data_IF_663010125338
#
_entry.id   IF_663010125338
#
_cell.length_a   1.000
_cell.length_b   1.000
_cell.length_c   1.000
_cell.angle_alpha   90.00
_cell.angle_beta   90.00
_cell.angle_gamma   90.00
#
_symmetry.space_group_name_H-M   'P 1'
#
loop_
_entity.id
_entity.type
_entity.pdbx_description
1 polymer ?
#
# COMPACT_ATOMS: atom_id res chain seq x y z
N UNK A 1 -19.36 31.24 -17.55
CA UNK A 1 -19.22 30.31 -16.58
C UNK A 1 -19.32 29.09 -17.52
N UNK A 2 -18.86 28.32 -17.40
CA UNK A 2 -19.11 26.53 -17.95
C UNK A 2 -20.54 26.23 -17.51
N UNK A 3 -21.03 25.81 -17.84
CA UNK A 3 -22.28 24.64 -17.78
C UNK A 3 -22.40 23.82 -17.03
N UNK A 4 -22.80 23.39 -15.86
CA UNK A 4 -22.48 21.90 -14.93
C UNK A 4 -22.93 20.77 -15.91
N UNK A 5 -22.00 20.07 -15.92
CA UNK A 5 -22.00 18.47 -16.21
C UNK A 5 -22.87 18.09 -15.63
N UNK A 6 -23.95 16.85 -16.57
CA UNK A 6 -24.81 16.62 -16.54
C UNK A 6 -24.82 15.23 -15.43
N UNK A 7 -24.95 14.83 -14.33
CA UNK A 7 -24.90 13.87 -13.87
C UNK A 7 -26.05 13.02 -14.11
N UNK A 8 -25.17 11.42 -14.84
CA UNK A 8 -26.01 10.80 -15.04
C UNK A 8 -26.90 10.10 -13.56
N UNK A 9 -28.18 10.28 -12.91
CA UNK A 9 -28.66 9.65 -11.92
C UNK A 9 -28.83 8.08 -12.59
N UNK A 10 -28.32 7.67 -12.00
CA UNK A 10 -27.94 6.31 -11.52
C UNK A 10 -29.14 5.69 -10.47
N UNK A 11 -30.13 5.03 -10.86
CA UNK A 11 -30.90 3.75 -10.28
C UNK A 11 -30.62 3.03 -9.59
N UNK A 12 -29.99 2.89 -8.36
CA UNK A 12 -29.49 2.31 -7.34
C UNK A 12 -30.19 0.68 -7.47
N UNK A 13 -31.76 0.69 -7.30
CA UNK A 13 -32.25 -0.09 -7.50
C UNK A 13 -32.39 -1.06 -8.37
N UNK A 14 -31.85 -0.77 -9.58
CA UNK A 14 -32.43 -1.34 -10.77
C UNK A 14 -30.93 -2.34 -11.22
N UNK A 15 -29.59 -2.13 -10.20
CA UNK A 15 -28.34 -2.23 -10.47
C UNK A 15 -28.36 -3.86 -9.67
N UNK A 16 -28.72 -4.79 -10.40
CA UNK A 16 -28.34 -6.65 -9.72
C UNK A 16 -26.89 -6.19 -9.58
N UNK A 17 -26.54 -6.67 -8.13
CA UNK A 17 -24.79 -6.80 -7.72
C UNK A 17 -24.46 -7.61 -8.49
N UNK A 18 -23.14 -7.69 -8.96
CA UNK A 18 -22.27 -9.03 -9.81
C UNK A 18 -22.04 -9.46 -8.66
N UNK A 19 -22.62 -11.40 -9.12
CA UNK A 19 -22.24 -12.20 -7.72
C UNK A 19 -20.57 -12.56 -7.81
N UNK A 20 -20.00 -11.85 -8.79
CA UNK A 20 -17.85 -12.47 -7.95
C UNK A 20 -17.85 -10.90 -7.33
N UNK A 21 -18.15 -10.31 -7.42
CA UNK A 21 -18.28 -8.77 -6.70
C UNK A 21 -18.87 -9.13 -4.95
N UNK A 22 -19.65 -9.69 -5.00
CA UNK A 22 -20.75 -9.54 -3.54
C UNK A 22 -19.75 -11.25 -3.04
N UNK A 23 -19.18 -12.09 -4.02
CA UNK A 23 -18.68 -12.70 -2.81
C UNK A 23 -17.33 -12.53 -2.73
N UNK A 24 -16.45 -12.19 -3.36
CA UNK A 24 -14.90 -11.28 -2.75
C UNK A 24 -15.32 -10.01 -1.52
N UNK A 25 -16.53 -9.48 -1.36
CA UNK A 25 -16.61 -8.83 -0.03
C UNK A 25 -16.96 -9.87 0.82
N UNK A 26 -17.64 -10.70 0.80
CA UNK A 26 -17.96 -11.84 2.24
C UNK A 26 -16.13 -12.48 2.66
N UNK A 27 -15.07 -12.58 1.72
CA UNK A 27 -13.90 -12.77 1.75
C UNK A 27 -13.18 -11.80 2.82
N UNK A 28 -13.50 -10.15 2.74
CA UNK A 28 -13.01 -9.11 3.47
C UNK A 28 -13.32 -9.77 5.33
N UNK A 29 -12.20 -9.92 5.64
CA UNK A 29 -12.30 -10.23 7.31
C UNK A 29 -11.66 -8.76 8.24
N UNK A 30 -12.27 -8.34 8.87
CA UNK A 30 -11.82 -7.32 10.11
C UNK A 30 -10.93 -7.47 10.64
N UNK A 31 -10.64 -9.16 11.39
CA UNK A 31 -9.60 -9.50 11.81
C UNK A 31 -8.11 -9.65 11.35
N UNK A 32 -7.95 -9.83 10.08
CA UNK A 32 -7.40 -9.97 9.15
C UNK A 32 -6.96 -8.07 9.00
N UNK A 33 -7.54 -7.65 8.92
CA UNK A 33 -7.52 -6.20 9.06
C UNK A 33 -6.75 -5.35 10.24
N UNK A 34 -7.37 -5.25 11.24
CA UNK A 34 -6.83 -5.19 12.70
C UNK A 34 -5.14 -6.04 12.48
N UNK A 35 -4.98 -7.34 12.74
CA UNK A 35 -3.93 -7.64 12.13
C UNK A 35 -2.82 -6.93 11.58
N UNK A 36 -3.24 -6.16 10.77
CA UNK A 36 -2.16 -6.29 9.73
C UNK A 36 -1.46 -4.46 10.35
N UNK A 37 -2.95 -3.63 11.18
CA UNK A 37 -2.67 -2.74 11.76
C UNK A 37 -1.82 -2.33 12.63
N UNK A 38 -2.00 -3.25 13.64
CA UNK A 38 -1.43 -3.77 15.06
C UNK A 38 0.29 -4.35 14.26
N UNK A 39 0.13 -5.01 13.56
CA UNK A 39 1.80 -5.05 13.11
C UNK A 39 2.69 -3.75 12.68
N UNK A 40 1.91 -3.08 11.71
CA UNK A 40 2.19 -1.56 11.53
C UNK A 40 2.91 -0.83 12.66
N UNK A 41 1.54 -0.53 13.38
CA UNK A 41 1.72 0.13 14.49
C UNK A 41 3.24 -0.29 15.40
N UNK A 42 3.50 -1.42 15.27
CA UNK A 42 4.61 -2.07 16.19
C UNK A 42 6.19 -1.66 15.70
N UNK A 43 5.79 -1.19 14.18
CA UNK A 43 7.34 -0.33 13.77
C UNK A 43 7.35 1.05 14.58
N UNK A 44 6.50 1.49 15.34
CA UNK A 44 6.78 2.87 16.01
C UNK A 44 6.60 4.15 15.55
N UNK A 45 7.51 4.34 14.19
CA UNK A 45 7.59 5.68 13.38
C UNK A 45 6.79 5.65 11.92
N UNK A 46 6.32 6.25 11.29
CA UNK A 46 5.80 6.49 10.26
C UNK A 46 6.65 7.98 9.62
N UNK A 47 7.58 8.25 10.34
CA UNK A 47 7.79 9.24 9.66
C UNK A 47 9.00 9.28 8.48
N UNK A 48 8.93 9.75 7.38
CA UNK A 48 9.77 9.51 6.16
C UNK A 48 11.07 9.62 6.79
N UNK A 49 11.58 10.55 7.77
CA UNK A 49 13.47 11.44 8.18
C UNK A 49 13.81 10.21 9.09
N UNK A 50 13.04 9.02 9.58
CA UNK A 50 13.13 8.00 10.16
C UNK A 50 14.01 6.91 9.56
N UNK A 51 14.21 6.75 8.19
CA UNK A 51 14.94 6.03 7.85
C UNK A 51 16.83 7.10 7.50
N UNK A 52 16.60 7.69 8.07
CA UNK A 52 18.33 8.14 8.53
C UNK A 52 18.56 8.02 10.21
N UNK A 53 17.54 7.25 10.51
CA UNK A 53 17.48 6.97 12.35
C UNK A 53 18.32 5.66 12.11
N UNK A 54 19.73 5.92 12.82
CA UNK A 54 20.35 4.63 12.72
C UNK A 54 20.30 3.30 13.57
N UNK A 55 19.69 4.24 14.95
CA UNK A 55 19.32 3.37 16.28
C UNK A 55 17.47 2.69 15.78
N UNK A 56 16.50 3.38 15.50
CA UNK A 56 15.43 2.68 14.85
C UNK A 56 16.01 1.57 13.93
N UNK A 57 16.79 2.39 12.97
CA UNK A 57 16.75 0.81 12.07
C UNK A 57 17.84 -0.63 12.42
N UNK A 58 18.39 0.16 13.78
CA UNK A 58 19.05 -1.35 15.01
C UNK A 58 18.37 -2.06 15.17
N UNK A 59 16.92 -1.44 15.10
CA UNK A 59 16.20 -2.17 16.14
C UNK A 59 14.93 -2.55 15.66
N UNK A 60 14.87 -2.41 14.35
CA UNK A 60 13.68 -2.89 12.97
C UNK A 60 12.68 -2.55 13.54
N UNK A 61 12.55 -0.89 13.79
CA UNK A 61 11.44 0.70 13.73
C UNK A 61 11.78 1.54 12.87
N UNK A 62 10.60 1.79 12.59
CA UNK A 62 10.28 3.32 12.09
C UNK A 62 10.15 2.83 10.48
N UNK A 63 10.34 3.56 9.65
CA UNK A 63 9.66 3.39 8.11
C UNK A 63 10.11 2.73 7.28
N UNK A 64 11.70 2.12 7.74
CA UNK A 64 12.74 0.91 6.72
C UNK A 64 11.58 -0.12 7.10
N UNK A 65 11.87 -0.25 8.32
CA UNK A 65 11.07 -1.76 8.34
C UNK A 65 10.10 -1.65 8.70
N UNK A 66 9.46 -1.30 8.76
CA UNK A 66 7.84 -1.39 7.90
C UNK A 66 7.84 -1.31 5.95
N UNK A 67 8.59 -0.43 5.70
CA UNK A 67 8.54 -1.25 4.20
C UNK A 67 9.01 -2.77 3.67
N UNK A 68 10.12 -2.85 4.61
CA UNK A 68 10.62 -4.24 4.11
C UNK A 68 9.05 -4.86 4.91
N UNK A 69 8.87 -5.23 5.84
CA UNK A 69 7.60 -5.97 5.88
C UNK A 69 6.30 -5.69 4.58
N UNK A 70 6.10 -4.86 4.34
CA UNK A 70 4.89 -4.82 3.36
C UNK A 70 5.66 -5.58 1.92
N UNK A 71 6.72 -4.88 1.62
CA UNK A 71 7.09 -6.13 0.85
C UNK A 71 7.44 -7.12 0.81
N UNK A 72 7.41 -8.05 1.88
CA UNK A 72 7.01 -9.46 2.58
C UNK A 72 6.00 -9.96 1.99
N UNK A 73 5.11 -8.88 2.72
CA UNK A 73 3.21 -8.97 2.37
C UNK A 73 3.21 -9.62 0.97
N UNK A 74 3.51 -8.03 0.21
CA UNK A 74 3.03 -8.28 -1.35
C UNK A 74 3.78 -9.66 -1.62
N UNK A 75 5.16 -9.93 -1.54
CA UNK A 75 5.55 -11.06 -1.72
C UNK A 75 4.90 -12.50 -1.66
N UNK A 76 4.60 -12.44 -0.29
CA UNK A 76 3.39 -13.75 0.01
C UNK A 76 1.84 -13.40 -0.95
N UNK A 77 1.68 -12.60 -0.89
CA UNK A 77 0.52 -12.66 -1.64
C UNK A 77 0.73 -13.00 -3.07
N UNK A 78 1.61 -12.43 -3.74
CA UNK A 78 1.90 -12.94 -5.09
C UNK A 78 2.28 -14.54 -5.22
N UNK A 79 2.92 -15.53 -4.32
CA UNK A 79 3.15 -16.60 -4.51
C UNK A 79 1.84 -16.98 -3.95
N UNK A 80 0.65 -16.79 -3.38
CA UNK A 80 -0.64 -16.95 -2.40
C UNK A 80 -1.34 -16.88 -4.12
N UNK A 81 -1.26 -16.33 -4.89
CA UNK A 81 -2.15 -16.32 -5.93
C UNK A 81 -1.02 -16.79 -7.58
N UNK A 82 -0.17 -17.61 -7.21
CA UNK A 82 0.39 -18.32 -8.13
C UNK A 82 1.36 -17.38 -9.04
N UNK A 83 2.12 -16.65 -8.57
CA UNK A 83 2.94 -15.19 -9.33
C UNK A 83 2.03 -14.41 -9.91
N UNK A 84 0.65 -13.73 -9.63
CA UNK A 84 0.02 -12.90 -10.30
C UNK A 84 0.55 -11.63 -10.15
N UNK A 85 1.12 -11.42 -9.42
CA UNK A 85 1.90 -10.27 -8.39
C UNK A 85 3.43 -9.83 -8.79
N UNK A 86 3.66 -8.48 -9.64
CA UNK A 86 5.37 -8.55 -9.75
C UNK A 86 5.53 -7.04 -8.83
N UNK A 87 6.05 -7.76 -7.54
CA UNK A 87 6.68 -7.22 -5.89
C UNK A 87 8.24 -6.37 -6.71
N UNK A 88 7.90 -5.07 -6.06
CA UNK A 88 9.48 -4.16 -6.38
C UNK A 88 9.22 -3.17 -5.75
N UNK A 89 10.76 -3.09 -5.66
CA UNK A 89 10.73 -1.59 -4.86
C UNK A 89 11.49 -0.74 -5.86
N UNK A 90 11.32 0.90 -5.66
CA UNK A 90 12.02 1.64 -5.91
C UNK A 90 12.86 2.77 -4.70
N UNK A 91 13.62 3.39 -5.24
CA UNK A 91 14.86 3.34 -3.98
C UNK A 91 15.24 4.58 -4.29
N UNK A 92 15.49 5.86 -4.03
CA UNK A 92 16.26 7.31 -3.93
C UNK A 92 16.40 7.85 -2.98
N UNK A 93 17.53 8.50 -2.90
CA UNK A 93 18.32 9.87 -1.89
C UNK A 93 17.75 10.87 -2.29
N UNK A 94 16.48 11.53 -1.72
CA UNK A 94 15.82 12.91 -1.35
C UNK A 94 16.99 13.94 -1.15
N UNK A 95 17.41 14.97 -1.88
CA UNK A 95 18.30 16.14 -1.45
C UNK A 95 17.64 16.53 -0.26
N UNK A 96 18.64 17.52 0.21
CA UNK A 96 18.02 18.65 1.42
C UNK A 96 16.93 19.57 0.60
N UNK A 97 15.52 19.82 1.89
CA UNK A 97 14.55 20.46 0.97
C UNK A 97 14.16 21.15 2.46
N UNK A 98 13.28 21.73 2.42
CA UNK A 98 12.71 22.89 3.53
C UNK A 98 12.24 21.38 4.68
N UNK A 99 11.90 20.48 3.88
CA UNK A 99 11.10 19.45 5.38
C UNK A 99 11.86 18.18 5.29
N UNK A 100 13.19 18.33 4.95
CA UNK A 100 14.20 17.38 4.64
C UNK A 100 15.72 18.11 5.16
N UNK A 101 15.98 17.69 6.33
CA UNK A 101 17.21 18.30 6.67
C UNK A 101 18.60 17.92 6.24
N UNK A 102 18.17 16.59 5.89
CA UNK A 102 20.04 16.16 5.23
C UNK A 102 19.62 15.00 4.33
N UNK A 103 20.43 14.51 3.57
CA UNK A 103 19.76 13.72 2.35
C UNK A 103 18.90 12.67 3.06
N UNK A 104 18.05 11.97 2.64
CA UNK A 104 17.11 10.97 3.26
C UNK A 104 16.89 10.15 2.01
N UNK A 105 17.18 8.90 2.92
CA UNK A 105 17.04 7.32 1.54
C UNK A 105 15.04 7.55 1.75
N UNK A 106 15.01 7.43 0.62
CA UNK A 106 13.51 7.21 0.55
C UNK A 106 13.14 5.70 -0.65
N UNK A 107 12.40 5.01 0.04
CA UNK A 107 11.96 4.08 -0.97
C UNK A 107 10.39 3.87 -0.69
N UNK A 108 10.17 3.47 -1.84
CA UNK A 108 8.81 3.00 -2.70
C UNK A 108 8.43 1.65 -2.54
N UNK A 109 7.63 0.69 -2.19
CA UNK A 109 7.19 -0.32 -2.09
C UNK A 109 5.78 -0.25 -3.06
N UNK A 110 5.54 -1.59 -4.36
CA UNK A 110 4.56 -0.99 -4.73
C UNK A 110 4.48 -3.36 -5.78
N UNK A 111 3.51 -3.33 -6.10
CA UNK A 111 3.35 -4.51 -6.74
C UNK A 111 2.07 -3.88 -7.68
N UNK A 112 3.02 -5.11 -9.09
CA UNK A 112 1.86 -4.97 -10.09
C UNK A 112 1.20 -6.58 -10.64
N UNK A 113 -0.12 -5.84 -10.88
CA UNK A 113 -0.90 -7.29 -11.53
C UNK A 113 -0.83 -7.09 -12.71
N UNK A 114 -0.66 -7.58 -13.32
CA UNK A 114 -0.48 -7.33 -15.41
C UNK A 114 -2.26 -7.90 -15.63
N UNK A 115 -2.34 -6.91 -16.60
CA UNK A 115 -3.72 -7.79 -17.41
C UNK A 115 -3.64 -8.84 -17.98
N UNK A 116 -4.58 -9.37 -18.09
CA UNK A 116 -4.71 -10.61 -18.92
C UNK A 116 -5.20 -10.79 -20.76
N UNK A 117 -5.27 -9.38 -21.42
CA UNK A 117 -5.79 -9.30 -22.30
C UNK A 117 -4.49 -8.61 -23.41
N UNK A 118 -4.54 -9.11 -24.26
CA UNK A 118 -3.39 -9.42 -24.74
C UNK A 118 -3.87 -7.70 -25.75
#
# INVERSE_FOLDING_TARGET
>A
MPAPIPVKEVDLDAVRPDPQIAEALKQISAERIQATIEKLVTFKNRNTLSSNDQEMISQGLGVTAAAKWIQEELERYAQACGGCLQVKTDSFTQPVAPRVPAPTPLTNVYAVLQGSDP
#
